data_IF_866942534610
#
_entry.id   IF_866942534610
#
_cell.length_a   1.000
_cell.length_b   1.000
_cell.length_c   1.000
_cell.angle_alpha   90.00
_cell.angle_beta   90.00
_cell.angle_gamma   90.00
#
_symmetry.space_group_name_H-M   'P 1'
#
loop_
_entity.id
_entity.type
_entity.pdbx_description
1 polymer ?
#
# COMPACT_ATOMS: atom_id res chain seq x y z
N UNK A 1 54.73 5.30 -36.06
CA UNK A 1 55.71 6.30 -37.08
C UNK A 1 54.46 6.92 -38.56
N UNK A 2 53.60 7.97 -37.51
CA UNK A 2 52.54 8.74 -37.81
C UNK A 2 53.25 10.04 -37.76
N UNK A 3 54.61 10.47 -37.96
CA UNK A 3 54.99 11.94 -37.71
C UNK A 3 55.75 12.21 -38.96
N UNK A 4 56.21 11.66 -39.84
CA UNK A 4 57.02 11.70 -40.98
C UNK A 4 56.49 12.34 -42.95
N UNK A 5 55.52 11.25 -42.40
CA UNK A 5 54.85 11.03 -43.88
C UNK A 5 53.91 12.23 -44.04
N UNK A 6 53.79 13.72 -43.32
CA UNK A 6 52.80 14.54 -43.10
C UNK A 6 53.82 16.15 -44.18
N UNK A 7 55.22 15.65 -44.32
CA UNK A 7 55.85 17.43 -44.45
C UNK A 7 55.69 17.63 -45.75
N UNK A 8 56.32 17.00 -47.02
CA UNK A 8 56.82 17.56 -47.99
C UNK A 8 56.06 17.27 -49.36
N UNK A 9 55.53 16.21 -49.60
CA UNK A 9 54.91 16.04 -51.07
C UNK A 9 53.54 15.52 -51.12
N UNK A 10 52.18 16.04 -50.92
CA UNK A 10 51.66 16.86 -52.18
C UNK A 10 50.60 17.61 -51.79
N UNK A 11 50.92 18.60 -50.52
CA UNK A 11 50.03 19.34 -50.30
C UNK A 11 49.76 20.84 -50.97
N UNK A 12 51.02 21.42 -51.71
CA UNK A 12 50.74 22.12 -52.99
C UNK A 12 50.87 21.78 -54.09
N UNK A 13 50.61 20.22 -54.42
CA UNK A 13 49.82 19.59 -55.60
C UNK A 13 48.53 19.30 -55.66
N UNK A 14 47.90 18.89 -54.39
CA UNK A 14 46.89 18.88 -54.68
C UNK A 14 46.01 19.77 -54.57
N UNK A 15 46.52 21.18 -53.63
CA UNK A 15 45.70 22.20 -54.21
C UNK A 15 45.52 23.16 -55.27
N UNK A 16 46.15 22.85 -56.08
CA UNK A 16 46.28 23.43 -57.34
C UNK A 16 45.39 22.62 -58.51
N UNK A 17 44.71 21.54 -58.05
CA UNK A 17 43.88 20.99 -59.51
C UNK A 17 42.48 20.24 -58.65
N UNK A 18 42.14 21.05 -57.69
CA UNK A 18 40.27 20.38 -57.26
C UNK A 18 39.95 21.75 -56.70
N UNK A 19 38.83 22.15 -57.34
CA UNK A 19 37.87 23.06 -56.51
C UNK A 19 37.12 22.66 -55.64
N UNK A 20 36.84 21.82 -54.97
CA UNK A 20 35.88 21.34 -53.79
C UNK A 20 37.03 20.10 -52.86
N UNK A 21 37.26 20.25 -51.50
CA UNK A 21 37.59 19.42 -50.84
C UNK A 21 36.76 17.87 -50.89
N UNK A 22 37.59 16.99 -50.89
CA UNK A 22 37.60 15.46 -51.00
C UNK A 22 37.08 14.73 -49.73
N UNK A 23 35.79 13.67 -49.71
CA UNK A 23 35.55 13.40 -48.42
C UNK A 23 36.53 12.10 -48.29
N UNK A 24 36.17 11.07 -46.93
CA UNK A 24 37.11 10.30 -46.59
C UNK A 24 36.63 8.82 -47.84
N UNK A 25 35.33 8.66 -48.07
CA UNK A 25 34.96 7.77 -49.17
C UNK A 25 35.69 7.99 -50.67
N UNK A 26 36.09 8.74 -50.81
CA UNK A 26 36.26 9.64 -52.55
C UNK A 26 38.20 9.28 -52.26
N UNK A 27 38.60 9.15 -50.86
CA UNK A 27 40.12 8.89 -50.55
C UNK A 27 40.81 7.45 -50.44
N UNK A 28 39.61 6.36 -49.67
CA UNK A 28 40.16 5.09 -49.33
C UNK A 28 39.86 4.35 -50.73
N UNK A 29 38.35 4.29 -51.42
CA UNK A 29 38.45 3.75 -52.94
C UNK A 29 39.85 3.46 -53.67
N UNK A 30 40.76 4.47 -54.46
CA UNK A 30 41.69 4.49 -55.06
C UNK A 30 43.00 3.72 -54.19
N UNK A 31 43.06 3.66 -53.14
CA UNK A 31 44.05 3.12 -52.06
C UNK A 31 43.77 1.63 -52.43
N UNK A 32 42.46 0.81 -51.90
CA UNK A 32 42.30 0.08 -52.05
C UNK A 32 42.59 -0.81 -53.45
N UNK A 33 42.57 -0.02 -54.82
CA UNK A 33 42.73 -0.82 -56.09
C UNK A 33 44.27 -0.69 -56.16
N UNK A 34 45.16 0.01 -55.40
CA UNK A 34 46.22 0.30 -56.09
C UNK A 34 47.63 -0.57 -55.12
N UNK A 35 47.56 -1.66 -54.63
CA UNK A 35 48.37 -2.19 -54.14
C UNK A 35 48.07 -3.80 -53.63
N UNK A 36 48.15 -4.68 -54.25
CA UNK A 36 48.11 -6.28 -53.91
C UNK A 36 48.39 -6.58 -52.29
N UNK A 37 49.61 -5.76 -51.91
CA UNK A 37 49.46 -6.19 -50.24
C UNK A 37 48.45 -5.50 -49.46
N UNK A 38 47.48 -4.77 -50.43
CA UNK A 38 46.12 -4.28 -49.08
C UNK A 38 45.49 -5.59 -49.05
N UNK A 39 44.59 -6.20 -50.13
CA UNK A 39 44.50 -7.86 -50.25
C UNK A 39 44.99 -8.64 -49.85
N UNK A 40 46.18 -8.82 -49.65
CA UNK A 40 46.38 -10.03 -49.00
C UNK A 40 46.95 -9.32 -47.18
N UNK A 41 46.85 -8.37 -46.88
CA UNK A 41 46.82 -8.31 -45.78
C UNK A 41 44.99 -8.32 -45.47
N UNK A 42 44.15 -8.23 -46.08
CA UNK A 42 42.66 -7.73 -45.96
C UNK A 42 42.55 -9.73 -45.83
N UNK A 43 42.90 -10.17 -46.32
CA UNK A 43 42.42 -11.59 -46.81
C UNK A 43 43.60 -12.64 -45.62
N UNK A 44 44.37 -11.55 -45.06
CA UNK A 44 45.38 -12.16 -44.00
C UNK A 44 44.65 -11.98 -42.64
N UNK A 45 43.95 -10.81 -42.64
CA UNK A 45 42.82 -10.75 -41.25
C UNK A 45 41.51 -11.57 -41.51
N UNK A 46 40.83 -11.61 -42.78
CA UNK A 46 40.06 -12.36 -42.74
C UNK A 46 40.51 -13.81 -42.29
N UNK A 47 41.73 -14.22 -42.87
CA UNK A 47 42.07 -15.90 -42.55
C UNK A 47 42.43 -16.03 -41.06
N UNK A 48 42.68 -15.37 -40.27
CA UNK A 48 42.80 -15.43 -38.58
C UNK A 48 41.67 -14.82 -37.56
N UNK A 49 40.31 -14.81 -38.13
CA UNK A 49 39.25 -14.44 -37.15
C UNK A 49 38.57 -15.53 -36.55
N UNK A 50 38.45 -15.88 -35.87
CA UNK A 50 38.41 -17.30 -34.83
C UNK A 50 37.48 -16.69 -33.65
N UNK A 51 36.41 -17.63 -33.36
CA UNK A 51 35.76 -17.60 -31.89
C UNK A 51 36.56 -17.92 -30.83
N UNK A 52 37.30 -16.85 -30.18
CA UNK A 52 38.05 -17.58 -28.93
C UNK A 52 36.98 -18.37 -27.49
N UNK A 53 36.48 -17.26 -27.93
CA UNK A 53 34.97 -17.50 -26.37
C UNK A 53 33.44 -17.86 -27.24
N UNK A 54 33.27 -19.28 -27.50
CA UNK A 54 31.67 -19.52 -28.02
C UNK A 54 30.88 -19.20 -27.03
N UNK A 55 29.28 -19.15 -27.08
CA UNK A 55 28.73 -19.08 -26.41
C UNK A 55 28.26 -20.44 -25.60
N UNK A 56 27.92 -20.07 -24.18
CA UNK A 56 27.77 -21.24 -23.46
C UNK A 56 26.45 -21.47 -23.09
N UNK A 57 26.04 -22.32 -22.58
CA UNK A 57 24.63 -22.77 -21.93
C UNK A 57 24.59 -21.62 -20.65
N UNK A 58 23.42 -20.66 -20.99
CA UNK A 58 23.33 -20.35 -19.27
C UNK A 58 21.74 -20.20 -18.96
N UNK A 59 21.88 -20.60 -17.63
CA UNK A 59 20.85 -20.80 -16.82
C UNK A 59 20.05 -19.13 -15.94
N UNK A 60 19.01 -19.03 -15.74
CA UNK A 60 18.34 -18.30 -14.79
C UNK A 60 17.02 -18.37 -14.76
N UNK A 61 16.75 -17.69 -13.55
CA UNK A 61 15.42 -17.63 -12.70
C UNK A 61 14.72 -16.77 -13.49
N UNK A 62 13.13 -16.61 -13.63
CA UNK A 62 12.67 -15.65 -14.22
C UNK A 62 12.25 -14.29 -13.44
N UNK A 63 12.75 -13.08 -14.30
CA UNK A 63 12.66 -11.49 -13.53
C UNK A 63 14.40 -11.31 -13.39
N UNK A 64 15.36 -12.40 -13.29
CA UNK A 64 16.73 -12.09 -13.50
C UNK A 64 17.25 -11.48 -14.73
N UNK A 65 18.54 -10.78 -14.87
CA UNK A 65 19.21 -9.97 -16.24
C UNK A 65 20.19 -11.59 -16.30
N UNK A 66 20.42 -11.92 -17.30
CA UNK A 66 21.09 -12.99 -17.81
C UNK A 66 22.20 -12.06 -18.87
N UNK A 67 23.17 -12.60 -18.51
CA UNK A 67 24.72 -11.99 -20.08
C UNK A 67 25.20 -13.21 -20.61
N UNK A 68 25.01 -13.65 -22.25
CA UNK A 68 25.10 -14.04 -23.43
C UNK A 68 26.63 -13.41 -24.09
N UNK A 69 27.55 -14.22 -23.78
CA UNK A 69 28.82 -13.50 -24.39
C UNK A 69 29.83 -14.23 -25.20
N UNK A 70 30.64 -13.42 -26.15
CA UNK A 70 31.30 -13.93 -27.29
C UNK A 70 32.75 -13.26 -27.38
N UNK A 71 33.36 -13.93 -27.59
CA UNK A 71 34.80 -13.21 -27.84
C UNK A 71 35.02 -13.22 -28.97
N UNK A 72 35.59 -12.81 -30.05
CA UNK A 72 36.21 -12.73 -31.31
C UNK A 72 38.09 -12.40 -31.27
N UNK A 73 38.30 -12.92 -31.97
CA UNK A 73 40.16 -12.88 -31.76
C UNK A 73 40.77 -11.65 -32.51
N UNK A 74 39.57 -11.17 -33.08
CA UNK A 74 40.05 -9.54 -33.85
C UNK A 74 38.92 -8.32 -33.41
N UNK A 75 39.39 -7.65 -32.76
CA UNK A 75 38.62 -6.20 -32.44
C UNK A 75 37.51 -5.61 -33.40
N UNK A 76 36.06 -5.18 -32.98
CA UNK A 76 35.50 -4.36 -33.15
C UNK A 76 34.48 -5.15 -35.14
N UNK A 77 34.55 -6.64 -34.87
CA UNK A 77 33.97 -7.29 -35.88
C UNK A 77 32.71 -6.95 -35.81
N UNK A 78 31.92 -6.41 -36.54
CA UNK A 78 30.45 -6.24 -36.42
C UNK A 78 29.64 -8.20 -36.54
N UNK A 79 28.81 -8.38 -35.47
CA UNK A 79 27.97 -9.44 -35.51
C UNK A 79 26.56 -9.23 -35.10
N UNK A 80 26.16 -10.16 -35.80
CA UNK A 80 24.49 -10.45 -35.68
C UNK A 80 23.93 -11.48 -34.58
N UNK A 81 23.10 -11.37 -34.02
CA UNK A 81 22.59 -12.25 -33.09
C UNK A 81 21.18 -12.63 -33.21
N UNK A 82 20.59 -13.97 -32.96
CA UNK A 82 19.48 -14.24 -33.36
C UNK A 82 18.79 -15.32 -32.21
N UNK A 83 17.52 -15.63 -32.17
CA UNK A 83 17.16 -16.42 -31.47
C UNK A 83 16.33 -17.08 -32.10
N UNK A 84 15.90 -18.54 -32.12
CA UNK A 84 15.36 -19.66 -32.91
C UNK A 84 15.24 -19.05 -34.28
N UNK A 85 16.23 -18.62 -35.23
CA UNK A 85 16.50 -17.98 -36.16
C UNK A 85 16.02 -16.33 -36.22
N UNK A 86 15.31 -15.96 -35.55
CA UNK A 86 14.84 -14.29 -35.87
C UNK A 86 15.84 -13.41 -35.29
N UNK A 87 16.07 -12.51 -36.02
CA UNK A 87 17.58 -11.34 -35.35
C UNK A 87 16.60 -10.79 -34.49
N UNK A 88 17.55 -10.52 -33.65
CA UNK A 88 17.60 -9.98 -32.12
C UNK A 88 18.20 -8.45 -32.58
N UNK A 89 17.61 -7.58 -31.92
CA UNK A 89 17.81 -5.84 -32.02
C UNK A 89 17.50 -5.52 -30.50
N UNK A 90 19.02 -4.41 -30.25
CA UNK A 90 19.26 -3.79 -29.16
C UNK A 90 17.42 -2.83 -28.82
N UNK A 91 16.59 -3.22 -27.53
CA UNK A 91 15.81 -2.41 -26.85
C UNK A 91 16.32 -2.24 -25.53
N UNK A 92 15.01 -2.21 -25.00
CA UNK A 92 15.55 -1.95 -22.93
C UNK A 92 15.56 -2.92 -22.35
N UNK A 93 14.90 -4.02 -22.97
CA UNK A 93 14.61 -5.56 -22.53
C UNK A 93 15.89 -6.60 -22.99
N UNK A 94 16.78 -6.10 -24.18
CA UNK A 94 17.73 -6.85 -24.55
C UNK A 94 18.89 -5.88 -25.06
N UNK A 95 19.58 -5.60 -24.45
CA UNK A 95 20.96 -5.07 -24.73
C UNK A 95 21.45 -5.17 -25.61
N UNK A 96 22.44 -5.28 -26.71
CA UNK A 96 23.13 -5.79 -27.48
C UNK A 96 24.43 -4.82 -27.36
N UNK A 97 25.40 -4.93 -27.15
CA UNK A 97 26.68 -3.96 -27.05
C UNK A 97 27.93 -4.99 -27.47
N UNK A 98 29.04 -4.36 -28.06
CA UNK A 98 30.00 -4.76 -28.54
C UNK A 98 31.65 -3.81 -27.82
N UNK A 99 31.97 -4.24 -27.40
CA UNK A 99 33.48 -4.04 -26.48
C UNK A 99 34.76 -4.30 -26.83
N UNK A 100 35.56 -3.60 -27.78
CA UNK A 100 37.13 -4.27 -28.56
C UNK A 100 36.53 -5.85 -29.04
N UNK A 101 36.50 -7.02 -28.73
CA UNK A 101 36.71 -8.26 -29.11
C UNK A 101 35.38 -8.75 -28.25
N UNK A 102 34.54 -8.02 -27.31
CA UNK A 102 33.45 -8.65 -26.76
C UNK A 102 32.37 -8.59 -27.46
N UNK A 103 31.66 -9.41 -27.43
CA UNK A 103 30.29 -9.12 -27.33
C UNK A 103 29.48 -9.47 -26.56
N UNK A 104 28.31 -8.78 -26.11
CA UNK A 104 27.44 -8.95 -25.40
C UNK A 104 26.11 -8.86 -25.52
N UNK A 105 25.13 -9.58 -25.16
CA UNK A 105 23.91 -9.59 -25.27
C UNK A 105 23.07 -9.68 -23.73
N UNK A 106 23.00 -8.89 -23.09
CA UNK A 106 22.37 -9.03 -22.19
C UNK A 106 20.93 -8.57 -21.79
N UNK A 107 19.99 -9.52 -21.64
CA UNK A 107 18.48 -9.85 -21.27
C UNK A 107 18.24 -9.41 -19.98
N UNK A 108 17.56 -8.27 -19.84
CA UNK A 108 16.72 -7.63 -18.23
C UNK A 108 15.31 -8.40 -18.43
N UNK A 109 15.71 -8.84 -16.96
CA UNK A 109 13.56 -9.16 -16.51
C UNK A 109 13.39 -10.65 -17.19
N UNK A 110 14.45 -11.58 -17.26
CA UNK A 110 14.03 -12.57 -18.86
C UNK A 110 12.40 -13.33 -17.91
N UNK A 111 11.91 -13.27 -19.01
CA UNK A 111 10.77 -14.27 -18.44
C UNK A 111 11.06 -16.03 -18.99
N UNK A 112 9.77 -16.73 -19.12
CA UNK A 112 9.81 -18.53 -19.51
C UNK A 112 9.87 -18.20 -21.30
N UNK A 113 9.32 -17.23 -21.86
CA UNK A 113 9.18 -16.76 -23.03
C UNK A 113 10.24 -16.63 -23.75
N UNK A 114 11.78 -15.91 -22.99
CA UNK A 114 13.07 -15.95 -23.70
C UNK A 114 14.13 -17.08 -23.48
N UNK A 115 13.59 -18.47 -23.05
CA UNK A 115 14.15 -19.58 -23.37
C UNK A 115 13.71 -20.37 -24.49
N UNK A 116 15.84 -20.51 -24.85
CA UNK A 116 15.64 -21.11 -26.44
C UNK A 116 17.82 -20.98 -26.49
N UNK A 117 17.36 -21.42 -28.38
CA UNK A 117 18.74 -21.49 -28.87
C UNK A 117 19.14 -19.84 -29.28
N UNK A 118 20.13 -19.73 -28.75
CA UNK A 118 21.08 -18.31 -28.79
C UNK A 118 21.97 -18.31 -29.97
N UNK A 119 22.21 -17.58 -30.81
CA UNK A 119 23.18 -17.76 -31.78
C UNK A 119 23.58 -16.27 -32.61
N UNK A 120 25.25 -16.21 -31.76
CA UNK A 120 25.51 -15.30 -32.70
C UNK A 120 26.68 -15.79 -34.16
N UNK A 121 26.84 -14.61 -34.62
CA UNK A 121 26.59 -14.98 -35.93
C UNK A 121 28.22 -13.49 -36.57
N UNK A 122 29.02 -13.98 -37.06
CA UNK A 122 29.90 -12.79 -37.51
C UNK A 122 31.20 -13.49 -38.50
N UNK A 123 31.15 -12.84 -39.93
CA UNK A 123 31.76 -13.50 -41.05
C UNK A 123 32.06 -14.92 -41.20
N UNK A 124 30.87 -15.44 -41.26
CA UNK A 124 30.83 -16.64 -41.80
C UNK A 124 30.70 -17.91 -40.28
N UNK A 125 31.60 -16.96 -39.21
CA UNK A 125 31.52 -17.95 -37.79
C UNK A 125 30.04 -17.95 -37.36
N UNK A 126 29.93 -18.83 -36.55
CA UNK A 126 28.72 -19.40 -35.91
C UNK A 126 29.12 -19.88 -34.70
N UNK A 127 28.73 -18.79 -33.28
CA UNK A 127 28.70 -20.13 -31.71
C UNK A 127 27.10 -19.90 -31.67
N UNK A 128 26.75 -21.44 -30.61
CA UNK A 128 25.70 -21.38 -30.23
C UNK A 128 25.31 -21.68 -28.80
N UNK A 129 24.30 -21.14 -28.05
CA UNK A 129 24.25 -20.84 -26.43
C UNK A 129 22.56 -21.30 -26.68
N UNK A 130 22.29 -22.25 -25.18
CA UNK A 130 21.00 -22.34 -24.79
C UNK A 130 20.68 -21.54 -23.83
N UNK A 131 19.48 -20.43 -23.22
CA UNK A 131 19.17 -20.12 -22.38
C UNK A 131 18.42 -20.70 -21.75
N UNK A 132 17.78 -21.56 -20.64
CA UNK A 132 17.05 -22.14 -19.88
C UNK A 132 16.67 -21.04 -18.91
N UNK A 133 15.66 -20.89 -18.81
CA UNK A 133 14.75 -19.83 -17.66
C UNK A 133 13.96 -21.02 -16.93
N UNK A 134 14.16 -21.11 -15.22
CA UNK A 134 13.47 -21.61 -14.66
C UNK A 134 11.88 -20.63 -13.91
N UNK A 135 10.97 -21.08 -13.61
CA UNK A 135 10.48 -20.54 -13.28
C UNK A 135 10.34 -20.03 -11.98
N UNK A 136 9.76 -18.79 -11.16
CA UNK A 136 10.06 -18.60 -10.12
C UNK A 136 9.32 -19.63 -8.62
N UNK A 137 9.91 -20.14 -7.70
CA UNK A 137 9.40 -20.95 -6.62
C UNK A 137 9.26 -19.36 -5.65
N UNK A 138 7.66 -19.34 -5.52
CA UNK A 138 7.59 -17.83 -4.48
C UNK A 138 6.80 -18.67 -3.58
N UNK A 139 7.29 -18.26 -2.40
CA UNK A 139 6.57 -19.06 -0.84
C UNK A 139 6.85 -17.74 0.07
N UNK A 140 6.02 -17.81 1.19
CA UNK A 140 5.71 -17.22 1.98
C UNK A 140 6.97 -17.89 3.62
N UNK A 141 7.95 -16.59 3.63
CA UNK A 141 8.58 -16.93 4.42
C UNK A 141 8.23 -16.45 5.97
N UNK A 142 8.36 -15.33 5.86
CA UNK A 142 6.90 -15.16 7.36
C UNK A 142 5.57 -14.80 6.40
N UNK A 143 4.72 -15.53 7.52
CA UNK A 143 3.23 -15.39 7.72
C UNK A 143 2.86 -14.32 8.32
N UNK A 144 1.41 -14.16 8.11
CA UNK A 144 0.90 -12.84 8.99
C UNK A 144 0.69 -13.17 10.31
N UNK A 145 1.09 -12.48 11.34
CA UNK A 145 -0.06 -12.73 12.92
C UNK A 145 -1.11 -11.91 13.05
N UNK A 146 -1.91 -12.66 14.04
CA UNK A 146 -3.23 -11.95 14.17
C UNK A 146 -2.91 -10.80 15.01
N UNK A 147 -3.89 -9.72 15.08
CA UNK A 147 -3.58 -8.72 15.54
C UNK A 147 -4.66 -8.46 16.99
N UNK A 148 -4.67 -8.29 17.90
CA UNK A 148 -5.36 -7.47 18.82
C UNK A 148 -5.01 -6.43 19.21
N UNK A 149 -5.90 -5.56 19.22
CA UNK A 149 -5.88 -3.86 19.14
C UNK A 149 -6.91 -3.36 19.83
N UNK A 150 -7.02 -2.29 20.34
CA UNK A 150 -7.59 -0.97 20.99
C UNK A 150 -8.21 -0.31 19.78
N UNK A 151 -9.22 0.08 19.53
CA UNK A 151 -9.78 1.37 18.54
C UNK A 151 -8.62 2.26 18.90
N UNK A 152 -8.91 3.07 17.48
CA UNK A 152 -8.16 4.49 17.79
C UNK A 152 -6.40 4.13 17.25
N UNK A 153 -6.34 2.74 17.25
CA UNK A 153 -4.34 2.69 17.55
C UNK A 153 -4.47 2.36 15.85
N UNK A 154 -3.51 2.41 15.66
CA UNK A 154 -2.57 1.81 14.38
C UNK A 154 -2.15 0.32 14.14
N UNK A 155 -1.94 -0.34 13.35
CA UNK A 155 -1.41 -1.83 13.82
C UNK A 155 -0.73 -1.79 11.76
N UNK A 156 0.49 -2.99 11.95
CA UNK A 156 0.98 -3.05 11.20
C UNK A 156 0.86 -4.42 11.07
N UNK A 157 0.46 -4.86 9.83
CA UNK A 157 0.49 -6.68 8.87
C UNK A 157 1.63 -6.40 8.29
N UNK A 158 2.45 -7.86 8.69
CA UNK A 158 4.06 -8.04 8.11
C UNK A 158 4.10 -9.16 7.49
N UNK A 159 4.41 -9.64 6.19
CA UNK A 159 4.33 -10.36 5.34
C UNK A 159 5.98 -10.85 4.57
N UNK A 160 6.88 -11.44 4.75
CA UNK A 160 7.74 -11.56 3.84
C UNK A 160 7.66 -12.89 2.86
N UNK A 161 8.19 -12.76 1.47
CA UNK A 161 8.43 -13.97 0.57
C UNK A 161 9.53 -13.90 0.53
N UNK A 162 10.28 -15.38 -0.26
CA UNK A 162 11.70 -15.37 -0.30
C UNK A 162 12.34 -14.53 -1.79
N UNK A 163 11.34 -13.77 -2.40
CA UNK A 163 11.84 -13.36 -3.37
C UNK A 163 11.43 -11.61 -4.11
N UNK A 164 12.48 -11.04 -4.53
CA UNK A 164 12.19 -9.54 -5.21
C UNK A 164 10.76 -9.06 -5.95
N UNK A 165 10.58 -8.00 -6.03
CA UNK A 165 9.89 -7.70 -7.30
C UNK A 165 8.58 -8.44 -7.23
N UNK A 166 7.89 -8.85 -5.95
CA UNK A 166 6.97 -9.71 -6.40
C UNK A 166 5.80 -8.64 -6.07
N UNK A 167 4.39 -8.99 -7.16
CA UNK A 167 3.24 -8.42 -6.93
C UNK A 167 2.59 -8.75 -5.78
N UNK A 168 2.42 -7.93 -4.71
CA UNK A 168 1.56 -7.97 -3.50
C UNK A 168 0.64 -7.44 -3.39
N UNK A 169 -0.64 -8.13 -3.20
CA UNK A 169 -1.98 -7.50 -3.00
C UNK A 169 -2.48 -7.64 -1.39
N UNK A 170 -2.96 -6.82 -0.73
CA UNK A 170 -4.16 -6.96 0.38
C UNK A 170 -5.63 -6.85 0.29
N UNK A 171 -5.81 -7.64 1.39
CA UNK A 171 -7.19 -7.89 1.03
C UNK A 171 -8.13 -7.73 2.54
N UNK A 172 -8.87 -7.47 2.96
CA UNK A 172 -10.06 -7.51 4.49
C UNK A 172 -10.97 -8.22 3.51
N UNK A 173 -11.44 -8.77 4.32
CA UNK A 173 -12.94 -9.43 4.05
C UNK A 173 -13.17 -10.29 2.45
N UNK A 174 -11.93 -10.09 1.79
CA UNK A 174 -11.67 -9.90 0.38
C UNK A 174 -11.66 -9.14 -0.73
N UNK A 175 -12.40 -7.76 -0.32
CA UNK A 175 -12.16 -6.36 -0.44
C UNK A 175 -10.62 -5.98 -0.69
N UNK A 176 -10.09 -5.86 -1.85
CA UNK A 176 -8.90 -5.70 -2.20
C UNK A 176 -9.03 -4.29 -1.59
N UNK A 177 -7.75 -3.70 -0.84
CA UNK A 177 -7.51 -2.93 -0.35
C UNK A 177 -6.65 -1.71 -1.29
N UNK A 178 -6.88 -0.50 -1.42
CA UNK A 178 -5.70 0.16 -2.29
C UNK A 178 -5.26 1.13 -1.49
N UNK A 179 -3.88 1.72 -2.29
CA UNK A 179 -3.16 2.47 -1.60
C UNK A 179 -3.70 3.98 -1.71
N UNK A 180 -3.60 4.58 -0.65
CA UNK A 180 -4.58 5.83 -0.14
C UNK A 180 -5.64 5.53 0.66
N UNK A 181 -6.35 4.43 1.03
CA UNK A 181 -6.74 4.45 2.03
C UNK A 181 -6.16 4.28 3.29
N UNK A 182 -5.12 5.33 3.98
CA UNK A 182 -4.13 4.69 4.82
C UNK A 182 -2.99 4.09 4.52
N UNK A 183 -3.03 3.04 4.15
CA UNK A 183 -2.61 1.71 3.75
C UNK A 183 -1.13 2.26 3.11
N UNK A 184 0.48 1.79 3.90
CA UNK A 184 1.40 2.23 3.23
C UNK A 184 2.04 0.63 2.86
N UNK A 185 1.80 0.29 1.53
CA UNK A 185 2.55 -0.84 0.99
C UNK A 185 3.65 -0.45 0.69
N UNK A 186 4.79 -1.04 1.60
CA UNK A 186 6.72 -0.64 1.29
C UNK A 186 7.22 -2.48 1.01
N UNK A 187 8.16 -2.29 -0.51
CA UNK A 187 8.49 -3.10 -0.91
C UNK A 187 9.89 -2.80 -0.79
N UNK A 188 10.82 -3.28 0.59
CA UNK A 188 11.94 -3.07 0.79
C UNK A 188 12.86 -4.66 0.98
N UNK A 189 13.47 -4.89 -0.18
CA UNK A 189 14.08 -5.85 -0.43
C UNK A 189 13.37 -7.37 -0.44
N UNK A 190 13.82 -8.14 0.03
CA UNK A 190 13.28 -9.30 -0.08
C UNK A 190 11.86 -9.71 0.96
N UNK A 191 11.68 -8.39 1.45
CA UNK A 191 10.55 -7.92 2.40
C UNK A 191 9.53 -7.35 1.55
N UNK A 192 8.16 -8.07 1.61
CA UNK A 192 7.32 -7.16 1.41
C UNK A 192 6.43 -6.84 2.07
N UNK A 193 6.94 -5.55 3.15
CA UNK A 193 6.13 -4.88 4.80
C UNK A 193 4.70 -4.07 3.92
N UNK A 194 3.43 -4.77 4.18
CA UNK A 194 2.15 -3.55 4.41
C UNK A 194 2.49 -3.14 5.70
N UNK A 195 2.66 -2.01 6.09
CA UNK A 195 2.02 -1.13 6.69
C UNK A 195 0.71 -0.75 6.39
N UNK A 196 -0.22 -1.84 6.88
CA UNK A 196 -1.61 -1.14 7.17
C UNK A 196 -1.94 -0.38 8.09
N UNK A 197 -1.23 0.81 7.74
CA UNK A 197 -1.41 1.74 8.96
C UNK A 197 -3.40 2.23 8.13
N UNK A 198 -4.02 1.62 9.08
CA UNK A 198 -5.43 2.18 8.75
C UNK A 198 -5.06 3.53 9.38
N UNK A 199 -5.46 4.40 8.54
CA UNK A 199 -4.35 5.45 9.19
C UNK A 199 -5.68 6.61 10.12
N UNK A 200 -4.43 6.87 10.84
CA UNK A 200 -5.32 7.81 11.90
C UNK A 200 -6.15 6.70 13.13
N UNK A 201 -6.43 5.49 12.94
CA UNK A 201 -7.22 4.76 13.84
C UNK A 201 -7.78 3.90 13.30
N UNK A 202 -7.67 2.47 13.90
CA UNK A 202 -8.66 1.20 13.64
C UNK A 202 -9.83 1.83 13.99
N UNK A 203 -11.05 0.91 13.70
CA UNK A 203 -12.18 1.00 14.07
C UNK A 203 -12.83 -0.45 14.07
N UNK A 204 -13.75 -1.11 15.57
CA UNK A 204 -14.83 -1.57 15.60
C UNK A 204 -15.27 -2.30 13.73
N UNK A 205 -15.67 -1.03 12.58
CA UNK A 205 -15.53 -2.05 11.37
C UNK A 205 -14.79 -2.46 10.85
N UNK A 206 -13.42 -2.52 10.85
CA UNK A 206 -12.08 -2.30 10.54
C UNK A 206 -11.64 -4.29 10.70
N UNK A 207 -12.41 -4.41 11.82
CA UNK A 207 -12.32 -6.06 12.31
C UNK A 207 -12.47 -7.26 11.39
N UNK A 208 -11.68 -8.31 11.35
CA UNK A 208 -11.91 -9.12 9.96
C UNK A 208 -10.88 -9.75 9.39
N UNK A 209 -10.74 -10.58 8.43
CA UNK A 209 -9.26 -11.55 8.10
C UNK A 209 -9.06 -10.46 7.05
N UNK A 210 -7.67 -10.50 7.52
CA UNK A 210 -6.55 -9.62 6.53
C UNK A 210 -5.96 -10.75 5.65
N UNK A 211 -6.32 -10.55 4.57
CA UNK A 211 -5.00 -11.41 3.56
C UNK A 211 -4.05 -10.96 2.97
N UNK A 212 -2.99 -11.18 2.91
CA UNK A 212 -2.00 -10.67 1.83
C UNK A 212 -1.78 -12.02 0.65
N UNK A 213 -1.87 -11.72 -0.58
CA UNK A 213 -1.91 -12.66 -1.81
C UNK A 213 0.03 -12.04 -2.61
N UNK A 214 0.22 -13.02 -2.80
CA UNK A 214 1.87 -12.73 -3.91
C UNK A 214 1.75 -13.76 -4.81
N UNK A 215 1.27 -13.29 -5.52
CA UNK A 215 1.03 -13.91 -7.08
C UNK A 215 0.03 -15.05 -7.12
N UNK A 216 0.60 -16.50 -6.61
CA UNK A 216 0.02 -17.80 -6.28
C UNK A 216 0.12 -18.46 -4.65
N UNK A 217 0.77 -16.98 -3.71
CA UNK A 217 0.48 -18.05 -2.68
C UNK A 217 -0.45 -16.96 -1.46
N UNK A 218 -0.71 -17.06 -0.68
CA UNK A 218 -1.51 -16.50 0.16
C UNK A 218 -1.61 -16.24 1.68
N UNK A 219 -1.61 -15.97 2.71
CA UNK A 219 -0.87 -15.55 4.11
C UNK A 219 -2.61 -14.90 4.31
N UNK A 220 -2.53 -15.25 5.87
CA UNK A 220 -4.09 -15.11 6.24
C UNK A 220 -3.79 -14.56 7.73
N UNK A 221 -4.40 -13.54 8.31
CA UNK A 221 -4.57 -12.99 9.94
C UNK A 221 -6.14 -12.67 9.99
N UNK A 222 -6.22 -12.23 10.77
CA UNK A 222 -7.48 -12.10 12.02
C UNK A 222 -6.83 -10.30 12.72
N UNK A 223 -7.52 -9.53 12.20
CA UNK A 223 -7.99 -7.86 13.13
C UNK A 223 -8.45 -7.84 14.48
N UNK A 224 -8.36 -8.20 15.61
CA UNK A 224 -9.53 -7.76 16.38
C UNK A 224 -9.54 -6.75 16.80
N UNK A 225 -10.41 -5.62 17.09
CA UNK A 225 -10.76 -4.52 17.31
C UNK A 225 -10.96 -4.11 18.67
N UNK A 226 -10.85 -4.03 19.69
CA UNK A 226 -11.49 -3.85 21.27
C UNK A 226 -12.24 -2.75 20.99
N UNK A 227 -13.18 -2.43 21.25
CA UNK A 227 -13.66 -0.68 21.71
C UNK A 227 -13.66 -0.22 23.57
N UNK A 228 -13.33 0.95 23.27
CA UNK A 228 -12.85 1.57 24.69
C UNK A 228 -14.05 1.49 25.22
N UNK A 229 -14.22 1.61 26.42
CA UNK A 229 -14.86 1.30 27.40
C UNK A 229 -16.26 2.92 27.36
N UNK A 230 -17.35 2.94 27.40
CA UNK A 230 -18.15 3.92 27.34
C UNK A 230 -18.13 4.62 28.73
N UNK A 231 -17.35 6.08 28.58
CA UNK A 231 -17.51 7.06 29.43
C UNK A 231 -18.58 8.05 29.50
N UNK A 232 -19.25 8.30 30.79
CA UNK A 232 -20.16 9.40 31.18
C UNK A 232 -19.35 10.90 30.86
N UNK A 233 -19.05 11.33 30.05
CA UNK A 233 -18.23 12.80 29.64
C UNK A 233 -19.18 13.84 30.57
N UNK A 234 -20.38 13.82 30.56
CA UNK A 234 -21.07 15.08 31.34
C UNK A 234 -22.17 14.12 32.53
N UNK A 235 -21.92 13.90 33.56
CA UNK A 235 -22.93 13.27 34.20
C UNK A 235 -24.50 13.77 34.84
N UNK A 236 -25.56 13.37 35.47
CA UNK A 236 -26.22 13.69 35.45
C UNK A 236 -26.59 14.75 36.95
N UNK A 237 -27.29 16.02 36.81
CA UNK A 237 -27.65 17.12 37.96
C UNK A 237 -28.62 16.68 38.38
N UNK A 238 -28.99 17.29 39.47
CA UNK A 238 -29.81 17.31 40.23
C UNK A 238 -30.53 18.51 39.80
N UNK A 239 -31.79 18.14 39.27
CA UNK A 239 -33.29 18.97 38.78
C UNK A 239 -34.43 19.31 39.67
N UNK A 240 -34.44 19.81 39.38
CA UNK A 240 -35.61 20.37 39.72
C UNK A 240 -36.86 20.85 38.62
N UNK A 241 -38.28 19.65 38.98
CA UNK A 241 -39.42 19.86 38.26
C UNK A 241 -40.74 20.38 38.55
N UNK A 242 -41.13 20.98 38.12
CA UNK A 242 -42.43 21.53 38.67
C UNK A 242 -43.87 20.59 38.15
N UNK A 243 -44.40 20.42 39.26
CA UNK A 243 -45.71 19.95 38.96
C UNK A 243 -46.50 19.87 37.92
N UNK A 244 -47.11 18.60 37.28
CA UNK A 244 -47.70 18.62 36.32
C UNK A 244 -47.34 19.55 35.30
N UNK A 245 -46.02 19.69 35.17
CA UNK A 245 -45.05 19.87 33.95
C UNK A 245 -44.34 18.86 34.00
N UNK A 246 -43.79 19.03 32.45
CA UNK A 246 -42.69 17.96 31.83
C UNK A 246 -40.95 18.50 32.52
N UNK A 247 -40.32 16.83 33.30
CA UNK A 247 -38.74 16.95 33.41
C UNK A 247 -38.81 17.00 32.60
N UNK A 248 -37.05 17.19 32.58
CA UNK A 248 -36.01 16.54 31.63
C UNK A 248 -34.37 16.34 32.46
N UNK A 249 -34.19 14.81 32.44
CA UNK A 249 -32.64 14.56 33.11
C UNK A 249 -31.56 14.11 31.53
N UNK A 250 -30.79 15.07 31.63
CA UNK A 250 -29.74 14.95 30.88
C UNK A 250 -28.36 14.63 31.20
N UNK A 251 -27.97 13.64 29.95
CA UNK A 251 -26.26 13.09 30.26
C UNK A 251 -25.65 13.01 28.88
N UNK A 252 -24.12 13.27 28.87
CA UNK A 252 -23.53 12.65 27.56
C UNK A 252 -22.66 11.71 27.85
N UNK A 253 -22.69 10.94 27.15
CA UNK A 253 -21.91 9.83 26.59
C UNK A 253 -20.92 10.09 25.80
N UNK A 254 -19.40 9.10 25.77
CA UNK A 254 -18.56 9.49 25.18
C UNK A 254 -18.47 9.03 23.69
N UNK A 255 -19.43 7.75 23.52
CA UNK A 255 -19.80 8.33 21.74
C UNK A 255 -21.32 8.03 21.56
N UNK A 256 -21.41 8.14 20.12
CA UNK A 256 -22.39 8.67 19.36
C UNK A 256 -23.52 7.04 19.89
N UNK A 257 -22.77 5.40 19.54
CA UNK A 257 -23.31 4.83 19.35
C UNK A 257 -23.52 3.69 20.73
N UNK A 258 -23.34 4.76 21.74
CA UNK A 258 -23.43 3.77 23.05
C UNK A 258 -25.11 3.81 23.78
N UNK A 259 -25.06 2.86 23.82
CA UNK A 259 -27.08 2.65 24.55
C UNK A 259 -26.86 2.64 25.52
N UNK A 260 -27.85 3.25 26.21
CA UNK A 260 -28.26 3.38 27.96
C UNK A 260 -29.47 2.74 28.51
N UNK A 261 -29.50 2.68 29.53
CA UNK A 261 -30.57 2.02 30.71
C UNK A 261 -30.66 2.93 31.28
N UNK A 262 -32.08 3.31 31.66
CA UNK A 262 -32.34 4.67 32.64
C UNK A 262 -33.35 3.45 34.02
N UNK A 263 -32.47 3.80 35.44
CA UNK A 263 -33.38 3.66 36.16
C UNK A 263 -34.00 4.37 37.13
N UNK A 264 -34.99 4.15 37.54
CA UNK A 264 -36.03 4.85 39.20
C UNK A 264 -35.35 4.00 40.20
N UNK A 265 -34.77 4.37 41.48
CA UNK A 265 -34.71 3.24 42.41
C UNK A 265 -34.41 2.02 42.48
N UNK A 266 -33.30 2.09 41.29
CA UNK A 266 -32.39 0.56 40.84
C UNK A 266 -33.66 -0.23 39.70
N UNK A 267 -35.24 0.30 39.80
CA UNK A 267 -35.75 -0.16 38.76
C UNK A 267 -35.31 0.57 37.36
N UNK A 268 -35.28 -0.82 36.56
CA UNK A 268 -35.44 -0.18 35.04
C UNK A 268 -36.41 0.57 35.01
N UNK A 269 -36.52 1.66 33.97
CA UNK A 269 -37.30 2.21 33.33
C UNK A 269 -37.46 1.47 31.64
N UNK A 270 -39.11 1.50 31.72
CA UNK A 270 -39.23 1.44 29.98
C UNK A 270 -39.80 2.36 29.71
N UNK A 271 -39.83 3.13 28.24
CA UNK A 271 -40.51 3.41 27.22
C UNK A 271 -41.72 3.49 27.68
N UNK A 272 -42.88 4.75 27.88
CA UNK A 272 -44.18 4.62 28.50
C UNK A 272 -44.54 6.19 27.96
N UNK A 273 -46.24 6.13 28.07
CA UNK A 273 -46.77 7.27 28.49
C UNK A 273 -45.73 8.06 29.16
N UNK A 274 -45.33 8.12 30.31
CA UNK A 274 -44.83 8.77 31.52
C UNK A 274 -43.18 9.00 31.11
N UNK A 275 -42.84 7.91 30.44
CA UNK A 275 -40.80 8.01 30.47
C UNK A 275 -40.73 8.21 28.46
N UNK A 276 -40.20 9.19 28.41
CA UNK A 276 -39.37 9.33 26.88
C UNK A 276 -38.35 9.30 27.01
N UNK A 277 -37.76 8.24 26.68
CA UNK A 277 -36.14 8.12 26.34
C UNK A 277 -35.98 8.84 24.52
N UNK A 278 -34.50 9.42 24.68
CA UNK A 278 -34.29 10.16 23.13
C UNK A 278 -32.44 9.85 23.40
N UNK A 279 -32.23 9.56 22.31
CA UNK A 279 -30.41 9.47 21.86
C UNK A 279 -30.21 10.11 20.87
N UNK A 280 -29.16 11.41 20.90
CA UNK A 280 -29.23 11.96 19.74
C UNK A 280 -27.60 12.46 20.54
N UNK A 281 -26.62 11.96 19.18
CA UNK A 281 -25.31 11.83 19.35
C UNK A 281 -24.85 11.45 20.56
N UNK A 282 -24.38 12.53 21.11
CA UNK A 282 -23.87 12.17 22.61
C UNK A 282 -24.14 12.43 24.11
N UNK A 283 -25.80 12.83 23.26
CA UNK A 283 -26.72 13.19 24.64
C UNK A 283 -27.84 11.92 24.61
N UNK A 284 -28.08 11.04 26.07
CA UNK A 284 -28.66 10.67 26.65
C UNK A 284 -30.09 11.26 27.20
N UNK A 285 -31.40 11.19 26.77
CA UNK A 285 -32.32 12.36 27.80
C UNK A 285 -33.18 11.16 28.42
N UNK A 286 -33.97 11.55 29.11
CA UNK A 286 -35.23 11.30 29.76
C UNK A 286 -36.35 12.19 30.00
N UNK A 287 -37.19 12.27 29.18
CA UNK A 287 -38.72 12.81 29.97
C UNK A 287 -39.49 12.05 30.62
N UNK A 288 -39.69 13.47 31.47
CA UNK A 288 -40.96 12.63 32.49
C UNK A 288 -42.03 13.48 31.98
N UNK A 289 -43.17 13.24 31.66
CA UNK A 289 -44.20 13.43 31.22
C UNK A 289 -45.09 13.50 33.28
N UNK A 290 -45.96 14.98 33.01
CA UNK A 290 -46.83 14.91 33.69
C UNK A 290 -46.32 14.69 35.11
N UNK A 291 -45.30 15.85 35.65
CA UNK A 291 -44.25 14.94 36.48
C UNK A 291 -45.32 15.07 38.19
N UNK A 292 -45.69 14.37 39.02
CA UNK A 292 -46.10 14.23 40.22
C UNK A 292 -44.90 13.95 41.74
N UNK A 293 -45.34 14.05 42.97
CA UNK A 293 -44.64 13.56 43.84
C UNK A 293 -43.74 12.66 44.20
N UNK A 294 -44.62 11.73 43.99
CA UNK A 294 -44.42 10.20 42.98
C UNK A 294 -42.96 9.67 42.40
N UNK A 295 -42.80 11.16 41.73
CA UNK A 295 -41.56 11.15 40.56
C UNK A 295 -39.91 11.60 41.16
N UNK A 296 -40.34 12.26 42.13
CA UNK A 296 -39.50 12.44 42.87
C UNK A 296 -38.43 11.26 43.69
N UNK A 297 -37.26 10.89 43.06
CA UNK A 297 -36.33 9.82 43.05
C UNK A 297 -34.90 10.23 42.86
N UNK A 298 -34.19 9.02 43.16
CA UNK A 298 -32.82 9.06 42.57
C UNK A 298 -33.46 8.48 40.92
N UNK A 299 -32.40 8.79 39.79
CA UNK A 299 -32.50 8.30 38.82
C UNK A 299 -31.01 8.29 38.37
N UNK A 300 -30.92 7.01 37.69
CA UNK A 300 -29.68 6.75 37.36
C UNK A 300 -29.66 6.39 35.58
N UNK A 301 -28.56 7.10 34.89
CA UNK A 301 -28.50 6.56 33.57
C UNK A 301 -27.43 5.67 33.25
N UNK A 302 -27.55 4.65 32.85
CA UNK A 302 -26.41 3.35 33.07
C UNK A 302 -25.88 3.01 31.48
N UNK A 303 -24.91 2.75 31.34
CA UNK A 303 -24.12 3.01 29.85
C UNK A 303 -23.65 1.75 29.51
N UNK A 304 -23.42 0.97 30.74
CA UNK A 304 -23.32 -0.46 31.04
C UNK A 304 -21.69 -0.35 31.83
N UNK A 305 -20.94 0.24 30.49
CA UNK A 305 -19.14 0.67 31.30
C UNK A 305 -19.15 1.41 32.27
N UNK A 306 -19.98 2.86 32.62
CA UNK A 306 -20.27 3.78 32.98
C UNK A 306 -21.62 3.89 33.82
N UNK A 307 -21.65 5.16 34.49
CA UNK A 307 -23.18 5.01 35.03
C UNK A 307 -23.32 6.37 35.41
N UNK A 308 -24.05 7.01 35.82
CA UNK A 308 -24.32 8.43 36.62
C UNK A 308 -25.92 8.29 37.02
N UNK A 309 -26.04 8.99 38.20
CA UNK A 309 -27.00 9.56 39.40
C UNK A 309 -27.64 10.76 39.32
N UNK A 310 -29.05 11.18 39.48
CA UNK A 310 -29.07 12.54 40.62
C UNK A 310 -30.45 12.25 40.93
N UNK A 311 -30.67 13.45 42.05
CA UNK A 311 -32.44 13.25 42.40
C UNK A 311 -32.61 14.23 41.23
N UNK A 312 -33.92 13.69 41.26
CA UNK A 312 -35.14 14.64 40.88
C UNK A 312 -36.27 15.28 42.10
N UNK A 313 -35.93 16.43 42.45
CA UNK A 313 -36.95 17.14 43.26
C UNK A 313 -38.56 17.70 42.48
N UNK A 314 -39.49 17.97 43.12
CA UNK A 314 -40.07 17.75 42.83
C UNK A 314 -41.28 19.55 43.81
N UNK A 315 -41.09 20.70 42.58
CA UNK A 315 -41.79 21.96 43.31
C UNK A 315 -42.99 22.01 43.09
N UNK A 316 -43.71 22.63 43.69
CA UNK A 316 -45.53 23.11 42.80
C UNK A 316 -46.98 22.43 43.34
N UNK A 317 -46.74 21.65 44.34
CA UNK A 317 -47.76 20.27 44.61
C UNK A 317 -48.60 21.56 45.49
N UNK A 318 -49.92 22.47 45.03
CA UNK A 318 -51.05 22.63 45.77
C UNK A 318 -51.76 21.95 46.61
N UNK A 319 -51.85 23.01 47.95
CA UNK A 319 -52.14 21.89 48.91
C UNK A 319 -53.55 21.70 48.94
N UNK A 320 -54.24 20.37 48.68
CA UNK A 320 -55.48 19.87 48.51
C UNK A 320 -56.18 20.24 50.21
N UNK A 321 -57.15 21.05 50.10
CA UNK A 321 -57.74 21.23 51.04
C UNK A 321 -58.81 20.39 51.93
N UNK A 322 -58.13 20.47 53.62
CA UNK A 322 -58.71 19.13 54.41
C UNK A 322 -60.06 20.21 54.87
N UNK A 323 -60.85 19.55 54.61
CA UNK A 323 -62.91 20.65 55.37
C UNK A 323 -62.49 20.27 56.53
N UNK A 324 -62.34 21.13 57.73
CA UNK A 324 -62.67 20.81 58.92
C UNK A 324 -63.90 22.02 59.30
N UNK A 325 -65.28 21.65 59.54
CA UNK A 325 -66.01 22.78 60.09
C UNK A 325 -65.84 22.25 61.38
N UNK A 326 -65.54 23.43 62.49
CA UNK A 326 -65.39 23.65 64.22
C UNK A 326 -66.39 24.79 63.69
N UNK A 327 -67.57 24.12 65.03
CA UNK A 327 -68.76 25.00 64.94
C UNK A 327 -68.72 26.15 65.72
N UNK A 328 -68.90 27.33 65.87
CA UNK A 328 -69.89 28.09 66.94
C UNK A 328 -68.93 28.14 68.28
N UNK A 329 -68.32 29.07 68.82
CA UNK A 329 -68.97 29.62 70.33
C UNK A 329 -68.35 30.36 70.80
N UNK A 330 -69.94 31.14 71.34
CA UNK A 330 -70.10 32.73 71.43
C UNK A 330 -69.80 33.09 73.03
N UNK A 331 -68.71 34.27 72.75
CA UNK A 331 -68.57 34.80 74.24
C UNK A 331 -67.66 34.51 75.34
N UNK A 332 -66.93 35.57 75.58
CA UNK A 332 -67.03 36.29 76.88
C UNK A 332 -66.26 37.63 76.65
N UNK A 333 -66.60 38.92 76.83
CA UNK A 333 -65.59 40.12 76.88
C UNK A 333 -65.30 40.51 77.96
N UNK A 334 -64.08 41.09 78.07
CA UNK A 334 -63.83 42.83 79.15
C UNK A 334 -62.44 43.12 78.72
N UNK A 335 -62.60 44.05 78.45
CA UNK A 335 -61.75 45.48 78.02
C UNK A 335 -60.91 45.76 79.92
N UNK A 336 -60.15 45.99 80.05
CA UNK A 336 -59.53 46.53 80.61
C UNK A 336 -57.88 47.41 80.19
#
# INVERSE_FOLDING_TARGET
MVRVIQSVVTKHRICQQAKRPLTAAEFVAPLAKMDPIFQQEEESFKNHLQVVKGLENVEASECESCSLEVTLSVAYIAGVWTRDGTQLKSKPSCCISTHGKKHSLILKRVTLGDAGLYCFQANGLQTLGRLSVRARDIHIVKELEDVDTKERQTVNFLCEVNQVDVDGRWYREDCRIRPGDNIKIRHQGETVTCTLAAGAAVRPEHAGEIRFTAERVSSYATLTVKELPVQILRPLRVKIAMYHHRGLLECQVSRPSAQVKWYKNRKELLPSKKYQVISQDVYRQLYIEDVCSSDEDTYTCDAGDDKTSCQLLVEGETPQTGGLIFSRCSHVTSTQ
#
